data_IF_562858886743
#
_entry.id   IF_562858886743
#
_cell.length_a   1.000
_cell.length_b   1.000
_cell.length_c   1.000
_cell.angle_alpha   90.00
_cell.angle_beta   90.00
_cell.angle_gamma   90.00
#
_symmetry.space_group_name_H-M   'P 1'
#
loop_
_entity.id
_entity.type
_entity.pdbx_description
1 polymer ?
#
# COMPACT_ATOMS: atom_id res chain seq x y z
N UNK A 1 -19.03 1.66 2.89
CA UNK A 1 -18.25 1.75 4.01
C UNK A 1 -17.40 3.30 3.51
N UNK A 2 -16.09 2.77 2.43
CA UNK A 2 -15.36 3.53 2.29
C UNK A 2 -16.11 5.06 1.19
N UNK A 3 -17.02 5.29 0.63
CA UNK A 3 -17.76 6.53 0.13
C UNK A 3 -17.77 7.42 1.45
N UNK A 4 -17.75 7.27 2.90
CA UNK A 4 -18.01 8.70 3.54
C UNK A 4 -16.85 9.04 3.90
N UNK A 5 -15.47 8.65 3.45
CA UNK A 5 -14.01 8.83 3.70
C UNK A 5 -13.78 9.83 2.17
N UNK A 6 -14.85 10.03 1.23
CA UNK A 6 -13.82 10.51 -0.26
C UNK A 6 -13.59 11.30 -0.54
N UNK A 7 -13.48 12.21 1.20
CA UNK A 7 -13.35 13.50 0.87
C UNK A 7 -11.41 13.60 1.42
N UNK A 8 -10.89 12.55 2.18
CA UNK A 8 -9.90 12.43 2.69
C UNK A 8 -8.87 11.59 1.37
N UNK A 9 -9.24 11.11 0.13
CA UNK A 9 -8.90 10.51 -0.58
C UNK A 9 -9.37 10.34 -2.02
N UNK A 10 -9.36 11.64 -2.54
CA UNK A 10 -10.40 11.90 -3.78
C UNK A 10 -9.61 11.36 -4.85
N UNK A 11 -8.63 10.97 -5.25
CA UNK A 11 -8.06 10.71 -6.63
C UNK A 11 -8.34 8.87 -6.45
N UNK A 12 -8.55 7.42 -5.65
CA UNK A 12 -8.71 6.95 -6.09
C UNK A 12 -9.22 6.07 -4.89
N UNK A 13 -9.64 4.59 -5.10
CA UNK A 13 -10.37 4.05 -3.78
C UNK A 13 -9.67 2.63 -4.57
N UNK A 14 -10.10 1.76 -3.14
CA UNK A 14 -9.91 0.71 -3.17
C UNK A 14 -11.03 -0.64 -2.06
N UNK A 15 -11.15 -1.77 -2.73
CA UNK A 15 -11.63 -2.67 -1.66
C UNK A 15 -10.93 -3.78 -1.71
N UNK A 16 -10.65 -5.28 -0.54
CA UNK A 16 -10.23 -6.25 -0.38
C UNK A 16 -11.33 -6.64 0.47
N UNK A 17 -12.14 -7.79 -0.41
CA UNK A 17 -12.18 -8.92 0.73
C UNK A 17 -11.92 -10.35 1.04
N UNK A 18 -11.78 -10.90 2.21
CA UNK A 18 -10.98 -12.41 2.17
C UNK A 18 -11.61 -13.28 1.75
N UNK A 19 -11.46 -14.60 0.84
CA UNK A 19 -12.30 -15.42 0.53
C UNK A 19 -13.19 -15.93 1.52
N UNK A 20 -13.10 -16.16 2.53
CA UNK A 20 -13.87 -16.40 3.78
C UNK A 20 -14.91 -15.51 4.19
N UNK A 21 -15.00 -14.30 3.58
CA UNK A 21 -15.70 -13.31 3.27
C UNK A 21 -15.84 -12.49 5.08
N UNK A 22 -14.90 -12.66 5.61
CA UNK A 22 -15.12 -12.20 7.12
C UNK A 22 -13.58 -11.28 7.41
N UNK A 23 -12.92 -10.58 6.73
CA UNK A 23 -12.24 -9.71 6.43
C UNK A 23 -12.41 -8.70 5.59
N UNK A 24 -12.73 -7.44 5.78
CA UNK A 24 -12.96 -6.54 4.68
C UNK A 24 -11.29 -5.42 5.09
N UNK A 25 -10.82 -4.87 3.74
CA UNK A 25 -10.51 -3.37 3.77
C UNK A 25 -10.34 -3.09 2.87
N UNK A 26 -10.88 -1.65 3.46
CA UNK A 26 -11.05 -0.13 2.29
C UNK A 26 -9.85 0.73 2.56
N UNK A 27 -9.84 1.59 1.47
CA UNK A 27 -8.65 2.58 0.98
C UNK A 27 -9.34 3.63 0.27
N UNK A 28 -8.98 4.74 0.88
CA UNK A 28 -9.27 6.17 -0.42
C UNK A 28 -7.74 6.58 0.06
N UNK A 29 -7.88 6.90 -1.39
CA UNK A 29 -6.08 7.28 -1.75
C UNK A 29 -6.48 8.78 -1.86
N UNK A 30 -5.44 9.92 -1.39
CA UNK A 30 -5.10 11.27 -1.45
C UNK A 30 -3.56 10.89 -2.03
N UNK A 31 -3.45 10.96 -3.45
CA UNK A 31 -2.11 10.54 -3.98
C UNK A 31 -1.14 11.92 -3.79
N UNK A 32 0.12 11.12 -2.85
CA UNK A 32 1.03 12.13 -2.53
C UNK A 32 2.37 11.33 -2.73
N UNK A 33 2.93 10.47 -2.61
CA UNK A 33 4.43 9.98 -2.82
C UNK A 33 3.73 8.55 -4.10
N UNK A 34 4.14 8.12 -5.38
CA UNK A 34 4.49 7.80 -5.87
C UNK A 34 2.68 7.78 -7.23
N UNK A 35 2.58 8.98 -7.24
CA UNK A 35 0.89 9.78 -8.41
C UNK A 35 1.11 8.30 -9.14
N UNK A 36 1.22 7.12 -9.45
CA UNK A 36 0.82 6.22 -10.25
C UNK A 36 -0.01 5.11 -9.66
N UNK A 37 -0.76 4.03 -10.57
CA UNK A 37 -1.60 2.89 -10.24
C UNK A 37 -0.36 2.12 -9.01
N UNK A 38 0.66 2.02 -9.15
CA UNK A 38 1.73 1.65 -8.46
C UNK A 38 1.79 1.43 -7.13
N UNK A 39 0.95 2.70 -6.61
CA UNK A 39 0.60 3.24 -5.46
C UNK A 39 -0.67 2.59 -4.98
N UNK A 40 -1.14 2.06 -5.45
CA UNK A 40 -2.99 1.96 -5.06
C UNK A 40 -3.40 1.18 -3.93
N UNK A 41 -4.15 0.85 -3.34
CA UNK A 41 -4.82 0.16 -2.07
C UNK A 41 -5.45 0.19 -1.70
N UNK A 42 -6.60 -1.07 -1.32
CA UNK A 42 -5.34 -2.03 -0.60
C UNK A 42 -4.19 -2.89 -1.12
N UNK A 43 -3.25 -2.81 -1.14
CA UNK A 43 -1.91 -3.43 -1.70
C UNK A 43 -1.14 -5.00 -0.94
N UNK A 44 -1.46 -5.34 -2.12
CA UNK A 44 -0.43 -6.56 -1.52
C UNK A 44 0.74 -6.97 -2.09
N UNK A 45 1.78 -7.60 -1.06
CA UNK A 45 2.86 -8.15 -1.79
C UNK A 45 2.95 -9.12 -2.77
N UNK A 46 4.16 -9.06 -3.06
CA UNK A 46 4.46 -9.51 -4.08
C UNK A 46 3.94 -11.50 -5.00
N UNK A 47 4.33 -11.55 -3.63
CA UNK A 47 3.58 -13.40 -3.44
C UNK A 47 1.73 -13.07 -2.99
N UNK A 48 0.93 -12.14 -2.49
CA UNK A 48 -0.11 -11.91 -2.55
C UNK A 48 -0.46 -12.42 -1.12
N UNK A 49 0.46 -12.91 -0.43
CA UNK A 49 0.32 -13.50 1.13
C UNK A 49 -0.35 -12.46 2.16
N UNK A 50 0.16 -11.08 1.68
CA UNK A 50 0.16 -9.95 2.74
C UNK A 50 -0.95 -9.45 1.78
N UNK A 51 -2.08 -7.88 2.75
CA UNK A 51 -2.54 -7.33 2.39
C UNK A 51 -2.51 -6.34 2.80
N UNK A 52 -2.31 -4.70 2.55
CA UNK A 52 -2.27 -3.71 3.32
C UNK A 52 -3.18 -2.70 3.04
N UNK A 53 -3.52 -1.84 3.80
CA UNK A 53 -4.44 -0.80 3.85
C UNK A 53 -3.73 0.59 4.98
N UNK A 54 -2.96 1.94 4.25
CA UNK A 54 -2.12 2.55 5.16
C UNK A 54 -2.73 3.76 4.72
N UNK A 55 -2.63 4.79 5.94
CA UNK A 55 -3.00 5.95 5.89
C UNK A 55 -1.97 6.95 6.91
N UNK A 56 -0.97 7.04 5.94
CA UNK A 56 -0.09 8.07 6.36
C UNK A 56 1.59 8.17 5.33
N UNK A 57 2.82 8.96 6.07
CA UNK A 57 3.84 8.56 5.24
C UNK A 57 4.95 7.66 6.04
N UNK A 58 5.81 7.27 5.23
CA UNK A 58 7.42 6.52 5.74
C UNK A 58 8.29 7.56 5.67
N UNK A 59 8.66 8.18 6.01
CA UNK A 59 9.30 9.18 5.87
C UNK A 59 11.28 8.60 6.09
N UNK A 60 11.33 7.58 6.32
CA UNK A 60 12.66 7.01 6.00
C UNK A 60 12.36 5.82 4.89
N UNK A 61 11.23 6.16 4.41
CA UNK A 61 10.99 4.39 3.13
C UNK A 61 12.52 4.40 2.37
N UNK A 62 13.13 5.12 1.52
CA UNK A 62 14.45 5.14 1.07
C UNK A 62 15.59 4.26 1.69
N UNK A 63 15.68 4.82 2.90
CA UNK A 63 16.70 4.18 3.48
C UNK A 63 16.82 2.72 3.86
N UNK A 64 15.20 2.51 4.17
CA UNK A 64 14.19 0.88 4.37
C UNK A 64 14.88 0.46 2.99
N UNK A 65 14.37 1.21 2.14
CA UNK A 65 14.47 0.61 0.79
C UNK A 65 15.84 0.08 0.19
N UNK A 66 16.41 0.85 0.05
CA UNK A 66 18.03 0.52 -0.07
C UNK A 66 18.33 -0.54 0.80
N UNK A 67 18.04 -0.96 2.17
CA UNK A 67 18.33 -2.12 2.96
C UNK A 67 17.68 -3.31 2.46
N UNK A 68 16.48 -3.48 1.82
CA UNK A 68 15.65 -4.17 1.68
C UNK A 68 16.27 -4.80 -0.38
N UNK A 69 16.35 -3.51 -0.76
CA UNK A 69 17.25 -3.83 -2.34
C UNK A 69 18.28 -4.71 -1.80
N UNK A 70 19.35 -3.97 -1.03
CA UNK A 70 20.65 -4.78 -0.69
C UNK A 70 20.16 -6.43 -0.35
N UNK A 71 18.83 -7.09 0.17
CA UNK A 71 18.75 -7.97 0.62
C UNK A 71 18.07 -8.75 -0.42
N UNK A 72 17.70 -8.17 -1.89
CA UNK A 72 17.29 -8.68 -2.48
C UNK A 72 15.86 -8.48 -3.29
N UNK A 73 15.13 -7.94 -2.49
CA UNK A 73 13.93 -7.53 -2.65
C UNK A 73 13.41 -6.65 -3.87
N UNK A 74 12.25 -6.85 -5.04
CA UNK A 74 12.04 -5.63 -6.05
C UNK A 74 10.93 -5.08 -5.92
N UNK A 75 11.09 -3.83 -6.39
CA UNK A 75 9.67 -3.33 -5.73
C UNK A 75 9.34 -2.69 -7.39
N UNK A 76 7.58 -2.88 -7.39
CA UNK A 76 7.12 -2.47 -8.93
C UNK A 76 7.21 -0.87 -8.84
N UNK A 77 6.69 -0.23 -7.97
CA UNK A 77 7.27 0.88 -7.64
C UNK A 77 7.91 1.99 -6.80
N UNK A 78 6.97 3.44 -6.62
CA UNK A 78 7.84 4.13 -5.60
C UNK A 78 7.35 4.47 -4.42
N UNK A 79 6.57 4.22 -3.98
CA UNK A 79 5.45 4.52 -2.98
C UNK A 79 6.12 3.81 -1.69
N UNK A 80 6.15 4.36 -0.26
CA UNK A 80 6.36 4.09 0.90
C UNK A 80 5.53 2.97 1.61
N UNK A 81 4.74 2.68 1.23
CA UNK A 81 3.33 1.57 1.40
C UNK A 81 4.18 0.72 1.13
N UNK A 82 4.92 0.34 0.35
CA UNK A 82 5.34 -1.00 -0.66
C UNK A 82 6.35 -1.21 -0.26
N UNK A 83 7.14 -0.16 0.69
CA UNK A 83 8.31 -0.76 1.17
C UNK A 83 8.04 -1.25 2.29
N UNK A 84 7.29 -0.27 3.13
CA UNK A 84 6.95 -0.76 4.39
C UNK A 84 6.11 -2.74 4.45
N UNK A 85 5.22 -2.87 3.11
CA UNK A 85 4.78 -4.12 3.31
C UNK A 85 5.82 -4.88 2.81
N UNK A 86 6.82 -4.69 2.41
CA UNK A 86 8.31 -5.70 1.97
C UNK A 86 8.79 -6.10 3.34
N UNK A 87 8.68 -4.85 4.14
CA UNK A 87 9.76 -4.96 5.40
C UNK A 87 8.52 -5.67 6.37
N UNK A 88 7.81 -6.54 6.32
CA UNK A 88 7.09 -7.31 6.80
C UNK A 88 7.45 -8.53 6.81
N UNK A 89 8.35 -8.85 6.09
CA UNK A 89 8.94 -10.34 5.82
C UNK A 89 10.24 -10.75 5.80
#
# INVERSE_FOLDING_TARGET
MGDAMAHRGPDASGTHLSPDGQVGLSHRRLSILDLSPAGAQPMFSADKSLVLSFNGEVYNFRDIRAELEAKGHAFRGGSDTEVMLAAFR
#
